data_IF_938849489273
#
_entry.id   IF_938849489273
#
_cell.length_a   1.000
_cell.length_b   1.000
_cell.length_c   1.000
_cell.angle_alpha   90.00
_cell.angle_beta   90.00
_cell.angle_gamma   90.00
#
_symmetry.space_group_name_H-M   'P 1'
#
loop_
_entity.id
_entity.type
_entity.pdbx_description
1 polymer ?
#
# COMPACT_ATOMS: atom_id res chain seq x y z
N UNK A 1 13.05 2.95 26.19
CA UNK A 1 13.20 3.67 24.43
C UNK A 1 11.80 4.20 24.56
N UNK A 2 11.38 5.61 24.55
CA UNK A 2 9.92 6.16 24.31
C UNK A 2 10.08 6.02 22.54
N UNK A 3 9.01 5.83 21.96
CA UNK A 3 8.97 5.71 20.61
C UNK A 3 8.45 7.12 20.54
N UNK A 4 8.80 7.38 19.64
CA UNK A 4 8.45 8.82 19.34
C UNK A 4 6.70 8.95 18.53
N UNK A 5 6.24 9.73 19.18
CA UNK A 5 4.60 10.38 19.11
C UNK A 5 4.78 10.44 17.03
N UNK A 6 3.71 9.44 16.73
CA UNK A 6 4.01 9.58 15.15
C UNK A 6 2.99 11.02 14.72
N UNK A 7 3.83 12.23 14.16
CA UNK A 7 3.09 13.34 13.70
C UNK A 7 1.75 12.92 12.64
N UNK A 8 0.21 13.75 13.17
CA UNK A 8 -0.72 13.63 12.17
C UNK A 8 -1.57 14.90 12.05
N UNK A 9 -1.84 14.89 11.09
CA UNK A 9 -3.06 16.04 10.76
C UNK A 9 -3.94 15.30 10.29
N UNK A 10 -4.97 16.36 9.74
CA UNK A 10 -6.36 15.80 9.17
C UNK A 10 -5.84 16.33 7.73
N UNK A 11 -6.17 15.15 6.62
CA UNK A 11 -5.72 15.20 5.18
C UNK A 11 -4.06 15.19 4.42
N UNK A 12 -3.75 14.52 5.96
CA UNK A 12 -1.85 13.76 5.52
C UNK A 12 -2.16 12.66 4.55
N UNK A 13 -1.03 12.78 3.82
CA UNK A 13 -0.87 11.61 3.12
C UNK A 13 0.64 10.81 3.57
N UNK A 14 0.80 9.40 3.91
CA UNK A 14 1.64 8.68 4.43
C UNK A 14 2.02 7.52 3.43
N UNK A 15 3.37 7.69 3.28
CA UNK A 15 3.71 6.31 2.55
C UNK A 15 3.65 5.30 3.82
N UNK A 16 3.19 4.28 3.28
CA UNK A 16 3.12 3.29 4.95
C UNK A 16 3.97 1.91 3.63
N UNK A 17 4.88 1.39 4.82
CA UNK A 17 5.22 0.21 4.49
C UNK A 17 5.52 -0.87 5.93
N UNK A 18 5.07 -1.80 5.34
CA UNK A 18 4.81 -2.78 6.68
C UNK A 18 5.26 -4.48 5.77
N UNK A 19 6.72 -4.69 6.70
CA UNK A 19 7.10 -6.37 6.01
C UNK A 19 6.96 -7.31 7.59
N UNK A 20 7.23 -8.75 6.53
CA UNK A 20 7.02 -10.04 7.01
C UNK A 20 7.97 -9.77 7.99
N UNK A 21 7.32 -10.62 9.07
CA UNK A 21 8.64 -10.89 10.39
C UNK A 21 9.90 -11.72 9.42
N UNK A 22 11.11 -11.53 10.21
CA UNK A 22 12.36 -12.09 9.68
C UNK A 22 12.35 -11.55 7.98
N UNK A 23 11.80 -10.99 7.54
CA UNK A 23 11.33 -10.79 6.19
C UNK A 23 10.87 -12.04 5.79
N UNK A 24 10.10 -12.69 6.37
CA UNK A 24 9.44 -14.21 5.63
C UNK A 24 8.44 -13.24 4.79
N UNK A 25 7.99 -13.96 3.31
CA UNK A 25 6.88 -13.90 2.64
C UNK A 25 5.38 -13.65 3.77
N UNK A 26 5.00 -12.67 3.15
CA UNK A 26 3.64 -12.34 3.95
C UNK A 26 2.19 -12.62 2.92
N UNK A 27 2.56 -13.00 1.64
CA UNK A 27 1.68 -13.09 0.76
C UNK A 27 2.68 -14.41 -0.40
N UNK A 28 1.87 -15.84 -0.37
CA UNK A 28 2.87 -17.10 -0.64
C UNK A 28 2.06 -17.42 -1.66
N UNK A 29 0.80 -17.27 -2.23
CA UNK A 29 -0.18 -17.37 -3.36
C UNK A 29 -0.94 -16.47 -4.00
N UNK A 30 -1.42 -16.69 -4.84
CA UNK A 30 -2.03 -15.51 -5.78
C UNK A 30 -3.49 -15.03 -4.85
N UNK A 31 -3.88 -16.21 -3.82
CA UNK A 31 -5.21 -15.81 -3.09
C UNK A 31 -4.98 -14.87 -1.93
N UNK A 32 -4.03 -14.82 -1.64
CA UNK A 32 -3.50 -14.33 -0.23
C UNK A 32 -3.84 -12.43 -1.13
N UNK A 33 -2.69 -12.57 -2.07
CA UNK A 33 -2.92 -11.01 -2.89
C UNK A 33 -4.26 -10.48 -2.71
N UNK A 34 -5.35 -11.42 -2.60
CA UNK A 34 -6.83 -11.32 -3.68
C UNK A 34 -7.13 -10.69 -2.14
N UNK A 35 -6.85 -11.56 -0.90
CA UNK A 35 -7.57 -11.41 0.30
C UNK A 35 -7.09 -10.00 0.97
N UNK A 36 -5.84 -10.24 0.70
CA UNK A 36 -5.35 -8.77 1.37
C UNK A 36 -6.03 -7.41 0.28
N UNK A 37 -6.27 -7.47 -0.74
CA UNK A 37 -6.91 -6.28 -1.35
C UNK A 37 -8.50 -6.25 -0.68
N UNK A 38 -9.12 -7.09 -0.86
CA UNK A 38 -10.62 -7.21 -0.06
C UNK A 38 -10.70 -6.77 1.19
N UNK A 39 -9.81 -7.23 1.85
CA UNK A 39 -9.38 -6.74 3.54
C UNK A 39 -9.35 -4.96 3.03
N UNK A 40 -8.00 -4.30 2.22
CA UNK A 40 -8.22 -3.07 2.08
C UNK A 40 -9.54 -2.52 1.78
N UNK A 41 -10.37 -3.16 0.65
CA UNK A 41 -11.90 -2.91 0.23
C UNK A 41 -12.68 -2.38 1.40
N UNK A 42 -12.88 -3.08 2.34
CA UNK A 42 -13.91 -3.38 3.49
C UNK A 42 -13.45 -2.65 4.29
N UNK A 43 -12.18 -2.72 4.77
CA UNK A 43 -11.19 -1.32 5.55
C UNK A 43 -11.72 0.04 5.32
N UNK A 44 -11.81 0.55 3.95
CA UNK A 44 -12.15 1.17 3.45
C UNK A 44 -13.77 2.04 3.68
N UNK A 45 -14.64 1.00 3.39
CA UNK A 45 -15.88 0.53 3.50
C UNK A 45 -16.18 1.12 5.06
N UNK A 46 -15.26 0.08 6.20
CA UNK A 46 -15.82 0.57 7.43
C UNK A 46 -15.65 1.67 8.03
N UNK A 47 -14.58 2.15 7.61
CA UNK A 47 -14.02 3.64 7.91
C UNK A 47 -14.94 4.48 7.28
N UNK A 48 -15.72 4.56 6.40
CA UNK A 48 -16.25 5.43 5.11
C UNK A 48 -16.08 6.74 5.66
N UNK A 49 -16.90 7.21 6.70
CA UNK A 49 -17.20 8.48 7.15
C UNK A 49 -15.94 8.70 7.79
N UNK A 50 -14.89 8.58 7.33
CA UNK A 50 -13.39 8.98 7.77
C UNK A 50 -12.46 9.59 6.93
N UNK A 51 -13.17 8.90 5.40
CA UNK A 51 -12.70 9.41 4.20
C UNK A 51 -10.76 9.60 3.88
N UNK A 52 -10.69 7.99 4.35
CA UNK A 52 -9.47 7.60 3.88
C UNK A 52 -9.47 7.27 2.47
N UNK A 53 -8.26 7.37 1.79
CA UNK A 53 -7.97 7.30 0.24
C UNK A 53 -6.57 6.92 0.12
N UNK A 54 -6.72 5.68 -0.35
CA UNK A 54 -5.19 4.63 -0.76
C UNK A 54 -5.17 5.65 -2.86
N UNK A 55 -4.14 6.02 -2.48
CA UNK A 55 -3.35 6.77 -3.50
C UNK A 55 -2.86 5.85 -4.61
N UNK A 56 -1.88 4.81 -3.92
CA UNK A 56 -1.03 3.88 -4.83
C UNK A 56 -0.87 2.87 -3.60
N UNK A 57 -0.56 1.73 -4.25
CA UNK A 57 0.19 0.80 -3.52
C UNK A 57 0.41 -0.31 -4.15
N UNK A 58 1.26 -1.29 -3.44
CA UNK A 58 2.46 -2.26 -4.46
C UNK A 58 2.59 -3.23 -3.26
N UNK A 59 2.14 -4.78 -3.37
CA UNK A 59 2.20 -5.90 -2.71
C UNK A 59 3.38 -6.67 -3.20
N UNK A 60 4.56 -6.52 -2.02
CA UNK A 60 5.65 -7.74 -2.24
C UNK A 60 5.42 -8.61 -1.61
N UNK A 61 5.97 -9.94 -2.03
CA UNK A 61 5.95 -11.50 -1.44
C UNK A 61 5.82 -11.14 0.15
N UNK A 62 7.25 -10.01 0.55
CA UNK A 62 7.42 -10.14 1.79
C UNK A 62 6.91 -8.90 2.56
N UNK A 63 6.45 -7.52 1.97
CA UNK A 63 6.06 -6.42 2.48
C UNK A 63 4.77 -6.07 1.57
N UNK A 64 4.57 -5.08 2.48
CA UNK A 64 3.66 -3.86 1.54
C UNK A 64 3.89 -2.49 1.49
N UNK A 65 3.63 -1.49 0.69
CA UNK A 65 3.79 -0.31 0.36
C UNK A 65 2.61 0.51 -0.14
N UNK A 66 2.04 1.14 0.63
CA UNK A 66 0.50 2.01 1.01
C UNK A 66 0.95 3.56 0.44
N UNK A 67 0.52 4.30 -0.33
CA UNK A 67 0.11 5.67 -0.16
C UNK A 67 -1.19 5.48 -0.04
N UNK A 68 -1.10 6.39 1.54
CA UNK A 68 -2.39 6.40 2.23
C UNK A 68 -2.55 7.68 2.57
N UNK A 69 -3.82 8.19 1.93
CA UNK A 69 -4.45 9.71 2.82
C UNK A 69 -5.19 10.17 3.19
N UNK A 70 -5.40 10.34 4.91
CA UNK A 70 -6.13 10.47 5.61
C UNK A 70 -7.13 11.48 5.63
N UNK A 71 -8.79 11.39 6.04
CA UNK A 71 -8.82 12.13 6.39
C UNK A 71 -9.37 13.24 7.92
N UNK A 72 -10.20 12.88 8.53
CA UNK A 72 -10.32 13.14 10.37
C UNK A 72 -10.04 12.48 10.89
N UNK A 73 -8.89 11.17 10.75
CA UNK A 73 -8.79 10.17 11.62
C UNK A 73 -7.00 9.83 11.12
N UNK A 74 -6.59 9.46 12.16
CA UNK A 74 -4.82 9.74 11.66
C UNK A 74 -5.09 7.61 11.11
N UNK A 75 -3.61 7.40 10.05
CA UNK A 75 -3.72 6.26 9.81
C UNK A 75 -3.63 4.90 10.04
N UNK A 76 -2.97 5.16 11.67
CA UNK A 76 -3.20 3.98 12.51
C UNK A 76 -4.10 2.68 13.00
N UNK A 77 -5.27 3.59 12.84
CA UNK A 77 -6.71 2.86 13.07
C UNK A 77 -7.07 1.81 11.88
N UNK A 78 -6.07 2.55 10.38
CA UNK A 78 -6.85 1.85 9.26
C UNK A 78 -6.15 0.99 9.09
N UNK A 79 -4.29 1.17 9.40
CA UNK A 79 -3.73 -0.25 9.30
C UNK A 79 -3.67 -1.10 10.39
N UNK A 80 -4.09 -0.67 11.50
CA UNK A 80 -4.04 -1.83 12.50
C UNK A 80 -5.36 -2.99 12.03
N UNK A 81 -6.19 -2.52 11.51
CA UNK A 81 -7.49 -3.58 11.24
C UNK A 81 -6.93 -4.31 9.94
N UNK A 82 -6.66 -3.84 9.25
CA UNK A 82 -6.38 -4.42 7.50
C UNK A 82 -5.20 -5.39 8.47
N UNK A 83 -4.03 -5.52 9.00
CA UNK A 83 -3.01 -6.01 9.34
C UNK A 83 -3.29 -7.50 10.26
N UNK A 84 -4.21 -6.60 11.21
CA UNK A 84 -4.88 -7.85 12.10
C UNK A 84 -5.89 -8.46 11.37
N UNK A 85 -6.93 -8.25 10.18
CA UNK A 85 -7.59 -9.37 9.64
C UNK A 85 -6.55 -10.32 9.08
N UNK A 86 -5.71 -9.58 8.47
CA UNK A 86 -4.96 -10.12 7.46
C UNK A 86 -4.20 -11.27 8.37
N UNK A 87 -3.26 -10.74 9.02
CA UNK A 87 -2.65 -11.67 10.32
C UNK A 87 -3.28 -13.24 10.57
N UNK A 88 -4.81 -12.62 11.42
CA UNK A 88 -5.81 -14.04 11.22
C UNK A 88 -5.99 -15.02 10.27
N UNK A 89 -6.09 -14.29 9.06
CA UNK A 89 -6.00 -14.89 8.09
C UNK A 89 -5.41 -15.55 7.48
N UNK A 90 -4.13 -15.18 7.03
CA UNK A 90 -2.64 -15.99 6.70
C UNK A 90 -2.31 -17.06 7.72
N UNK A 91 -2.42 -16.33 8.65
CA UNK A 91 -1.88 -18.02 10.52
C UNK A 91 -2.75 -19.10 10.85
N UNK A 92 -4.46 -18.84 10.10
CA UNK A 92 -5.65 -19.90 9.82
C UNK A 92 -4.93 -20.89 8.87
N UNK A 93 -4.61 -19.84 7.80
CA UNK A 93 -4.43 -20.58 6.45
C UNK A 93 -3.33 -22.09 6.35
N UNK A 94 -2.14 -21.14 6.93
CA UNK A 94 -0.84 -21.61 6.73
C UNK A 94 -0.25 -22.34 8.31
N UNK A 95 -1.20 -22.13 9.36
CA UNK A 95 -0.85 -23.02 10.64
C UNK A 95 0.27 -22.52 11.29
N UNK A 96 0.63 -20.78 11.01
CA UNK A 96 1.74 -20.20 10.96
C UNK A 96 1.30 -19.47 12.95
N UNK A 97 2.54 -19.50 13.45
CA UNK A 97 2.31 -19.67 14.90
C UNK A 97 3.38 -17.90 14.61
N UNK A 98 2.97 -16.97 16.19
CA UNK A 98 3.89 -15.93 15.96
C UNK A 98 2.77 -14.54 15.27
N UNK A 99 4.22 -13.54 15.31
CA UNK A 99 3.74 -12.88 14.61
C UNK A 99 3.95 -12.78 12.94
N UNK A 100 2.80 -12.24 12.30
CA UNK A 100 2.93 -12.05 10.66
C UNK A 100 4.51 -10.97 10.37
N UNK A 101 3.74 -10.01 10.75
CA UNK A 101 4.64 -8.38 10.38
C UNK A 101 5.71 -8.22 11.64
N UNK A 102 6.78 -7.88 11.07
CA UNK A 102 7.57 -7.45 11.77
C UNK A 102 7.53 -5.87 12.56
N UNK A 103 6.70 -6.04 13.75
CA UNK A 103 6.80 -4.89 14.69
C UNK A 103 5.63 -3.97 14.05
N UNK A 104 5.70 -2.58 14.61
CA UNK A 104 5.00 -1.83 13.38
C UNK A 104 5.04 -1.38 12.31
N UNK A 105 4.19 -1.18 11.62
CA UNK A 105 4.58 -0.69 10.12
C UNK A 105 5.28 0.92 10.42
N UNK A 106 6.45 1.27 9.18
CA UNK A 106 6.83 2.37 8.75
C UNK A 106 5.60 3.72 8.66
N UNK A 107 5.63 4.47 8.86
CA UNK A 107 5.06 5.67 8.09
C UNK A 107 5.64 6.75 8.20
N UNK A 108 5.78 7.32 7.10
CA UNK A 108 6.42 8.56 6.23
C UNK A 108 5.31 9.67 6.20
N UNK A 109 5.55 10.90 6.39
CA UNK A 109 4.37 11.97 5.78
C UNK A 109 5.09 12.32 4.30
N UNK A 110 4.19 12.74 3.38
CA UNK A 110 4.55 13.28 1.98
C UNK A 110 4.16 14.45 2.19
N UNK A 111 5.40 15.54 2.20
CA UNK A 111 5.25 16.72 2.72
C UNK A 111 4.50 17.77 0.99
N UNK A 112 4.89 17.52 -0.20
CA UNK A 112 5.08 18.13 -0.96
C UNK A 112 4.54 17.33 -2.30
N UNK A 113 3.76 17.60 -3.70
CA UNK A 113 3.70 16.95 -4.70
C UNK A 113 4.61 16.08 -5.24
N UNK A 114 6.08 16.91 -4.91
CA UNK A 114 7.11 16.10 -5.61
C UNK A 114 7.73 14.90 -5.26
N UNK A 115 7.66 15.09 -3.56
CA UNK A 115 7.64 13.82 -2.74
C UNK A 115 6.90 12.81 -3.05
N UNK A 116 5.53 13.46 -3.26
CA UNK A 116 4.39 12.12 -3.59
C UNK A 116 4.40 11.75 -4.93
N UNK A 117 4.96 12.29 -6.34
CA UNK A 117 5.10 11.87 -7.33
C UNK A 117 6.28 10.58 -7.50
N UNK A 118 7.61 11.39 -6.68
CA UNK A 118 8.64 10.70 -6.31
C UNK A 118 8.85 8.55 -5.56
N UNK A 119 7.35 9.43 -4.68
CA UNK A 119 6.78 8.27 -3.90
C UNK A 119 6.19 7.40 -4.48
N UNK A 120 5.32 7.46 -5.37
CA UNK A 120 4.19 7.20 -6.27
C UNK A 120 5.00 6.36 -7.52
N UNK A 121 5.83 7.15 -7.97
CA UNK A 121 6.99 6.13 -8.59
C UNK A 121 7.66 5.02 -8.30
N UNK A 122 8.51 5.09 -7.09
CA UNK A 122 9.24 4.17 -6.37
C UNK A 122 8.07 3.32 -6.02
N UNK A 123 7.07 3.38 -5.47
CA UNK A 123 6.12 2.33 -5.38
C UNK A 123 5.71 0.88 -6.78
N UNK A 124 5.56 2.01 -7.71
CA UNK A 124 5.02 1.30 -9.15
C UNK A 124 6.52 0.68 -9.50
N UNK A 125 7.87 1.50 -9.38
CA UNK A 125 9.30 0.61 -10.03
C UNK A 125 9.67 -0.57 -8.74
N UNK A 126 9.39 -0.53 -8.21
CA UNK A 126 10.01 -1.47 -6.77
C UNK A 126 9.96 -3.31 -7.07
N UNK A 127 9.20 -3.95 -8.10
CA UNK A 127 8.67 -4.88 -8.83
C UNK A 127 9.92 -5.20 -9.38
N UNK A 128 10.33 -4.33 -10.25
CA UNK A 128 11.19 -3.92 -11.40
C UNK A 128 12.68 -3.86 -10.52
N UNK A 129 12.86 -3.27 -9.50
CA UNK A 129 14.06 -2.69 -8.64
C UNK A 129 14.26 -4.12 -7.82
N UNK A 130 13.45 -5.01 -7.67
CA UNK A 130 13.01 -6.17 -6.90
C UNK A 130 13.73 -7.36 -7.95
N UNK A 131 13.68 -7.13 -9.52
CA UNK A 131 13.74 -7.73 -9.99
C UNK A 131 12.77 -9.17 -10.26
N UNK A 132 11.36 -9.04 -10.22
CA UNK A 132 10.65 -9.83 -10.07
C UNK A 132 9.84 -9.69 -11.21
N UNK A 133 10.12 -8.49 -12.17
CA UNK A 133 9.41 -8.71 -13.39
C UNK A 133 10.69 -7.78 -14.29
N UNK A 134 10.23 -7.35 -15.60
CA UNK A 134 11.36 -6.32 -16.38
C UNK A 134 10.44 -4.88 -16.59
N UNK A 135 9.19 -5.24 -16.65
CA UNK A 135 8.78 -3.72 -16.46
C UNK A 135 7.37 -3.96 -15.52
N UNK A 136 6.89 -2.75 -15.09
CA UNK A 136 6.19 -2.08 -13.95
C UNK A 136 4.78 -3.12 -14.54
N UNK A 137 4.41 -2.96 -16.08
CA UNK A 137 3.19 -3.48 -16.64
C UNK A 137 2.83 -4.80 -16.19
N UNK A 138 3.56 -5.98 -16.10
CA UNK A 138 3.93 -7.29 -15.90
C UNK A 138 3.58 -7.44 -14.65
N UNK A 139 3.50 -6.62 -13.07
CA UNK A 139 3.00 -6.99 -12.00
C UNK A 139 1.81 -5.76 -11.74
N UNK A 140 0.66 -5.39 -12.61
CA UNK A 140 -0.26 -4.54 -12.51
C UNK A 140 -1.28 -5.44 -11.72
N UNK A 141 -1.80 -6.16 -11.54
CA UNK A 141 -2.85 -6.80 -10.47
C UNK A 141 -2.05 -6.28 -9.24
N UNK A 142 -0.53 -6.42 -8.55
CA UNK A 142 -0.44 -6.17 -7.54
C UNK A 142 0.04 -4.83 -7.18
N UNK A 143 -0.12 -3.86 -8.07
CA UNK A 143 0.26 -2.13 -8.03
C UNK A 143 -1.07 -1.94 -8.73
N UNK A 144 -1.09 -0.88 -7.76
CA UNK A 144 -2.30 0.15 -8.45
C UNK A 144 -2.61 1.83 -8.16
N UNK A 145 -2.87 2.62 -8.76
CA UNK A 145 -3.19 3.93 -8.00
C UNK A 145 -4.59 4.08 -8.31
N UNK A 146 -5.58 4.72 -6.89
CA UNK A 146 -6.31 4.87 -6.48
C UNK A 146 -7.45 3.56 -5.93
N UNK A 147 -7.75 3.69 -4.83
CA UNK A 147 -8.96 3.12 -3.98
C UNK A 147 -9.54 3.66 -3.49
N UNK A 148 -10.83 4.42 -3.45
CA UNK A 148 -11.69 5.65 -2.37
C UNK A 148 -12.40 5.34 -1.58
N UNK A 149 -12.74 5.56 -0.29
CA UNK A 149 -13.94 5.01 0.30
C UNK A 149 -15.22 5.69 -0.40
N UNK A 150 -15.41 6.83 -1.77
CA UNK A 150 -16.67 6.87 -1.73
C UNK A 150 -17.48 6.02 -2.88
N UNK A 151 -18.96 6.21 -2.93
CA UNK A 151 -20.17 5.33 -3.54
C UNK A 151 -19.66 5.29 -5.03
N UNK A 152 -18.93 4.62 -5.56
CA UNK A 152 -18.52 4.29 -7.15
C UNK A 152 -16.88 4.77 -7.57
N UNK A 153 -16.15 4.36 -6.26
CA UNK A 153 -14.92 4.79 -6.14
C UNK A 153 -14.29 3.66 -6.86
N UNK A 154 -14.18 2.32 -7.63
CA UNK A 154 -13.71 1.72 -8.23
C UNK A 154 -13.83 2.41 -9.87
N UNK A 155 -13.16 3.73 -10.23
CA UNK A 155 -13.03 3.87 -11.42
C UNK A 155 -11.29 3.35 -11.59
N UNK A 156 -11.80 2.58 -12.68
CA UNK A 156 -10.17 2.16 -12.94
C UNK A 156 -9.57 3.13 -13.69
N UNK A 157 -8.87 3.83 -13.03
CA UNK A 157 -8.03 5.14 -13.64
C UNK A 157 -6.75 4.36 -14.42
N UNK A 158 -7.54 4.89 -15.75
CA UNK A 158 -6.46 3.90 -16.85
C UNK A 158 -5.19 4.10 -16.22
N UNK A 159 -4.64 2.94 -16.24
CA UNK A 159 -2.82 2.81 -16.01
C UNK A 159 -2.23 3.37 -17.10
N UNK A 160 -2.87 2.84 -18.86
CA UNK A 160 -2.29 3.62 -19.92
C UNK A 160 -2.12 4.85 -19.89
N UNK A 161 -2.78 5.88 -19.24
CA UNK A 161 -2.41 7.35 -19.11
C UNK A 161 -1.20 7.66 -18.28
N UNK A 162 -1.15 6.96 -16.94
CA UNK A 162 -0.16 7.40 -16.18
C UNK A 162 1.18 6.06 -16.53
N UNK A 163 1.19 5.38 -17.09
CA UNK A 163 2.13 4.48 -17.85
C UNK A 163 3.24 4.99 -19.07
N UNK A 164 2.21 5.97 -20.10
CA UNK A 164 2.40 6.85 -20.82
C UNK A 164 3.10 8.26 -20.49
N UNK A 165 2.85 8.70 -19.19
CA UNK A 165 3.16 9.90 -18.45
C UNK A 165 4.92 9.46 -18.08
N UNK A 166 4.79 7.92 -17.47
CA UNK A 166 5.97 7.97 -16.49
C UNK A 166 6.99 7.60 -17.89
N UNK A 167 6.22 6.70 -18.85
CA UNK A 167 7.73 6.65 -20.35
C UNK A 167 8.38 7.85 -20.88
N UNK A 168 7.71 8.70 -21.21
CA UNK A 168 7.45 9.59 -21.67
C UNK A 168 8.63 10.52 -20.42
N UNK A 169 8.70 10.10 -19.46
CA UNK A 169 9.84 11.19 -18.32
C UNK A 169 10.90 10.37 -18.50
N UNK A 170 11.39 9.08 -18.32
CA UNK A 170 12.30 8.66 -19.08
C UNK A 170 13.03 8.64 -19.92
N UNK A 171 12.83 8.99 -20.69
CA UNK A 171 13.73 10.22 -22.08
C UNK A 171 14.10 11.37 -21.91
N UNK A 172 13.57 11.95 -21.41
CA UNK A 172 13.96 13.17 -20.74
C UNK A 172 15.23 13.56 -19.35
N UNK A 173 15.80 12.56 -18.86
CA UNK A 173 16.72 12.43 -18.23
C UNK A 173 17.94 11.82 -18.77
N UNK A 174 18.65 12.44 -19.48
CA UNK A 174 20.11 12.01 -19.72
C UNK A 174 21.20 13.20 -19.50
#
# INVERSE_FOLDING_TARGET
MTSEKRSWYEGATYHITARGHHRNDIFRDEEDFKIYLIILEEALLYFNNYNYEIIAYCLMDNHVHLLLKTGVEPPWRFIARVHSIYARYFNKKYNYLGTLFQGRYSAEIIENDTYMLETSRYIHLNPVKARMVETPDEYSKRVTSSLSSTPGGFKNFQWQAYVKVMSLSLFFVN
#
